data_IF_405006895181
#
_entry.id   IF_405006895181
#
_cell.length_a   1.000
_cell.length_b   1.000
_cell.length_c   1.000
_cell.angle_alpha   90.00
_cell.angle_beta   90.00
_cell.angle_gamma   90.00
#
_symmetry.space_group_name_H-M   'P 1'
#
loop_
_entity.id
_entity.type
_entity.pdbx_description
1 polymer ?
#
# COMPACT_ATOMS: atom_id res chain seq x y z
N UNK A 1 -21.60 33.05 -38.60
CA UNK A 1 -21.32 31.48 -38.56
C UNK A 1 -20.70 30.83 -37.29
N UNK A 2 -21.61 30.42 -36.36
CA UNK A 2 -21.02 29.83 -34.88
C UNK A 2 -20.38 28.71 -35.19
N UNK A 3 -18.89 28.79 -34.52
CA UNK A 3 -18.43 27.70 -34.91
C UNK A 3 -18.93 26.56 -33.70
N UNK A 4 -19.50 25.20 -33.81
CA UNK A 4 -20.19 24.79 -33.19
C UNK A 4 -18.76 24.10 -32.69
N UNK A 5 -18.43 24.06 -30.93
CA UNK A 5 -17.70 23.69 -30.24
C UNK A 5 -17.51 21.81 -30.34
N UNK A 6 -16.70 21.39 -30.53
CA UNK A 6 -16.26 19.84 -30.69
C UNK A 6 -15.30 19.60 -29.02
N UNK A 7 -15.91 18.80 -28.61
CA UNK A 7 -14.80 18.48 -27.04
C UNK A 7 -14.22 16.95 -27.81
N UNK A 8 -12.91 17.05 -27.39
CA UNK A 8 -11.74 15.94 -28.16
C UNK A 8 -10.85 15.96 -27.02
N UNK A 9 -10.87 14.29 -26.97
CA UNK A 9 -9.56 14.21 -25.76
C UNK A 9 -9.19 12.84 -26.71
N UNK A 10 -8.15 12.75 -26.24
CA UNK A 10 -7.15 11.33 -26.76
C UNK A 10 -6.52 10.69 -25.55
N UNK A 11 -7.01 9.35 -25.35
CA UNK A 11 -6.21 8.49 -23.92
C UNK A 11 -5.56 7.71 -24.43
N UNK A 12 -4.30 7.45 -23.76
CA UNK A 12 -3.31 6.49 -24.48
C UNK A 12 -3.32 5.15 -23.54
N UNK A 13 -2.85 4.10 -23.88
CA UNK A 13 -2.68 3.01 -23.78
C UNK A 13 -2.40 2.67 -22.22
N UNK A 14 -1.68 3.76 -21.38
CA UNK A 14 -1.27 3.59 -19.96
C UNK A 14 -1.94 4.66 -19.33
N UNK A 15 -3.13 5.03 -20.17
CA UNK A 15 -3.68 6.26 -19.49
C UNK A 15 -5.49 6.09 -19.13
N UNK A 16 -6.01 6.49 -18.03
CA UNK A 16 -7.55 6.75 -18.33
C UNK A 16 -7.94 7.66 -18.45
N UNK A 17 -9.12 8.73 -18.16
CA UNK A 17 -9.90 9.52 -18.23
C UNK A 17 -10.68 9.59 -17.74
N UNK A 18 -11.18 10.74 -16.18
CA UNK A 18 -12.43 11.18 -15.79
C UNK A 18 -12.96 11.79 -16.55
N UNK A 19 -13.85 11.60 -17.36
CA UNK A 19 -14.80 12.30 -18.40
C UNK A 19 -16.13 12.87 -17.52
N UNK A 20 -16.42 14.11 -17.28
CA UNK A 20 -17.01 15.01 -16.43
C UNK A 20 -18.14 15.83 -17.10
N UNK A 21 -19.55 16.17 -16.74
CA UNK A 21 -19.63 16.86 -17.58
C UNK A 21 -20.59 18.02 -15.52
N UNK A 22 -20.57 19.46 -16.41
CA UNK A 22 -20.72 20.01 -14.82
C UNK A 22 -19.76 19.76 -13.97
N UNK A 23 -18.85 19.17 -13.82
CA UNK A 23 -18.49 19.01 -12.74
C UNK A 23 -18.76 17.18 -12.31
N UNK A 24 -20.00 16.43 -12.94
CA UNK A 24 -20.03 15.38 -12.41
C UNK A 24 -19.75 14.40 -13.03
N UNK A 25 -18.97 13.14 -12.80
CA UNK A 25 -18.41 11.95 -13.42
C UNK A 25 -19.71 11.50 -14.34
N UNK A 26 -19.12 11.64 -15.26
CA UNK A 26 -20.36 10.44 -16.42
C UNK A 26 -20.02 9.69 -16.79
N UNK A 27 -18.08 9.15 -16.66
CA UNK A 27 -17.51 7.93 -17.13
C UNK A 27 -15.83 7.97 -17.18
N UNK A 28 -15.38 6.50 -16.96
CA UNK A 28 -14.29 5.99 -16.80
C UNK A 28 -13.56 6.34 -18.19
N UNK A 29 -12.28 6.74 -19.21
CA UNK A 29 -13.08 6.88 -20.95
C UNK A 29 -11.12 5.51 -20.28
N UNK A 30 -11.16 3.96 -21.01
CA UNK A 30 -10.35 3.50 -21.68
C UNK A 30 -9.75 4.23 -22.88
N UNK A 31 -8.36 3.53 -23.70
CA UNK A 31 -7.65 4.08 -24.12
C UNK A 31 -8.16 4.28 -25.50
N UNK A 32 -8.16 5.36 -26.21
CA UNK A 32 -8.45 5.64 -27.56
C UNK A 32 -8.94 7.22 -27.71
N UNK A 33 -9.78 7.69 -28.40
CA UNK A 33 -9.78 9.01 -29.52
C UNK A 33 -11.37 9.05 -29.04
N UNK A 34 -11.71 9.85 -28.04
CA UNK A 34 -13.02 10.56 -27.99
C UNK A 34 -13.66 11.96 -28.36
N UNK A 35 -14.80 11.86 -29.02
CA UNK A 35 -15.45 13.30 -29.85
C UNK A 35 -16.79 13.49 -29.64
N UNK A 36 -17.05 14.43 -28.74
CA UNK A 36 -18.40 14.88 -28.38
C UNK A 36 -18.84 16.14 -28.94
N UNK A 37 -19.88 16.67 -28.96
CA UNK A 37 -20.63 17.43 -29.56
C UNK A 37 -21.00 18.12 -28.18
N UNK A 38 -20.24 19.75 -27.57
CA UNK A 38 -20.54 19.86 -26.29
C UNK A 38 -19.91 21.40 -26.83
N UNK A 39 -20.76 22.58 -27.35
CA UNK A 39 -21.26 23.59 -28.28
C UNK A 39 -21.11 24.50 -26.84
N UNK A 40 -21.62 23.86 -25.63
CA UNK A 40 -21.23 25.30 -24.28
C UNK A 40 -20.19 24.66 -23.34
N UNK A 41 -19.26 24.05 -23.58
CA UNK A 41 -18.13 23.86 -23.13
C UNK A 41 -18.31 22.85 -21.55
N UNK A 42 -19.76 21.87 -21.28
CA UNK A 42 -19.50 21.31 -20.14
C UNK A 42 -18.71 20.12 -19.87
N UNK A 43 -17.81 19.63 -20.88
CA UNK A 43 -17.18 18.16 -20.69
C UNK A 43 -16.16 18.84 -20.43
N UNK A 44 -15.54 17.80 -19.37
CA UNK A 44 -13.85 17.76 -19.17
C UNK A 44 -13.73 16.45 -19.07
N UNK A 45 -12.16 16.16 -19.41
CA UNK A 45 -11.81 14.84 -18.93
C UNK A 45 -10.22 15.23 -18.35
N UNK A 46 -10.11 14.55 -17.42
CA UNK A 46 -9.10 14.37 -16.26
C UNK A 46 -8.63 13.31 -16.82
N UNK A 47 -6.90 13.44 -17.38
CA UNK A 47 -6.42 12.04 -18.10
C UNK A 47 -5.00 12.09 -16.99
N UNK A 48 -5.10 10.58 -16.89
CA UNK A 48 -4.36 10.07 -15.72
C UNK A 48 -3.64 9.27 -16.28
N UNK A 49 -2.40 8.82 -15.66
CA UNK A 49 -1.36 7.49 -15.70
C UNK A 49 -1.83 6.37 -14.69
N UNK A 50 -1.92 5.31 -15.29
CA UNK A 50 -2.73 4.36 -14.20
C UNK A 50 -1.63 3.27 -14.01
N UNK A 51 -0.48 2.79 -14.39
CA UNK A 51 0.88 1.97 -14.32
C UNK A 51 1.24 1.85 -13.52
N UNK A 52 1.27 1.20 -12.42
CA UNK A 52 1.99 0.92 -11.06
C UNK A 52 1.58 2.10 -10.61
N UNK A 53 0.33 2.83 -10.53
CA UNK A 53 -0.10 4.15 -9.91
C UNK A 53 -1.11 4.10 -8.77
N UNK A 54 -0.91 5.00 -7.63
CA UNK A 54 -2.06 5.05 -7.21
C UNK A 54 -2.79 6.15 -7.52
N UNK A 55 -4.30 6.25 -6.86
CA UNK A 55 -5.23 7.27 -6.88
C UNK A 55 -5.55 8.05 -5.52
N UNK A 56 -5.94 8.92 -5.51
CA UNK A 56 -6.61 9.57 -4.39
C UNK A 56 -7.66 8.68 -3.43
N UNK A 57 -7.01 8.31 -2.36
CA UNK A 57 -8.17 7.49 -1.60
C UNK A 57 -10.11 7.51 -1.62
N UNK A 58 -9.88 9.20 -1.29
CA UNK A 58 -11.38 9.86 -1.58
C UNK A 58 -12.22 9.71 -3.03
N UNK A 59 -11.32 9.84 -3.69
CA UNK A 59 -11.76 9.41 -5.22
C UNK A 59 -12.28 8.48 -5.38
N UNK A 60 -11.49 7.33 -5.29
CA UNK A 60 -11.77 5.83 -5.48
C UNK A 60 -12.87 5.41 -4.37
N UNK A 61 -12.99 6.01 -3.55
CA UNK A 61 -14.16 5.58 -2.36
C UNK A 61 -15.08 6.42 -2.88
N UNK A 62 -15.48 7.84 -3.60
CA UNK A 62 -16.54 8.35 -3.97
C UNK A 62 -17.03 7.59 -5.31
N UNK A 63 -16.10 6.84 -6.10
CA UNK A 63 -16.97 6.40 -7.40
C UNK A 63 -16.88 4.82 -6.67
N UNK A 64 -16.55 4.37 -5.43
CA UNK A 64 -16.72 3.08 -5.32
C UNK A 64 -18.76 2.67 -4.49
N UNK A 65 -18.78 4.32 -4.40
CA UNK A 65 -20.12 4.47 -3.55
C UNK A 65 -21.00 4.72 -4.72
N UNK A 66 -20.79 5.95 -5.37
CA UNK A 66 -21.68 6.09 -6.47
C UNK A 66 -21.91 5.13 -8.10
N UNK A 67 -20.76 5.24 -8.39
CA UNK A 67 -20.11 4.38 -9.75
C UNK A 67 -19.62 2.80 -9.02
N UNK A 68 -20.59 1.52 -8.62
CA UNK A 68 -19.62 0.39 -8.11
C UNK A 68 -18.88 -0.56 -9.17
N UNK A 69 -19.37 -0.48 -10.18
CA UNK A 69 -18.93 -1.22 -11.40
C UNK A 69 -17.74 -0.41 -11.76
N UNK A 70 -17.88 0.13 -12.19
CA UNK A 70 -16.55 1.14 -12.81
C UNK A 70 -15.61 1.05 -11.15
N UNK A 71 -15.91 1.53 -9.88
CA UNK A 71 -14.61 1.81 -9.34
C UNK A 71 -14.08 -0.24 -8.61
N UNK A 72 -15.11 -1.46 -9.17
CA UNK A 72 -14.65 -2.36 -8.79
C UNK A 72 -13.70 -3.53 -9.98
N UNK A 73 -13.43 -2.81 -10.87
CA UNK A 73 -13.09 -3.01 -12.56
C UNK A 73 -11.77 -2.80 -12.46
N UNK A 74 -11.44 -0.69 -11.62
CA UNK A 74 -10.90 -0.36 -11.75
C UNK A 74 -9.95 0.48 -10.97
N UNK A 75 -10.03 -0.37 -9.21
CA UNK A 75 -9.27 0.17 -8.14
C UNK A 75 -9.15 -1.29 -7.61
N UNK A 76 -7.87 -1.29 -6.52
CA UNK A 76 -8.06 -1.93 -6.14
C UNK A 76 -7.63 -0.82 -4.37
N UNK A 77 -9.03 -1.22 -3.57
CA UNK A 77 -9.22 -0.30 -2.65
C UNK A 77 -9.10 -1.17 -1.36
N UNK A 78 -7.44 -0.67 -0.81
CA UNK A 78 -7.03 -1.15 0.76
C UNK A 78 -7.88 -0.10 1.84
N UNK A 79 -8.26 -0.89 2.63
CA UNK A 79 -9.32 0.15 3.88
C UNK A 79 -8.15 -0.76 5.17
N UNK A 80 -7.76 -0.75 5.85
CA UNK A 80 -6.93 -1.03 6.91
C UNK A 80 -7.63 -0.40 8.36
N UNK A 81 -7.90 -1.40 9.18
CA UNK A 81 -8.40 -1.67 10.60
C UNK A 81 -6.81 -0.60 11.65
N UNK A 82 -7.15 -0.53 13.15
CA UNK A 82 -6.36 -0.49 13.38
C UNK A 82 -4.77 -1.05 14.48
N UNK A 83 -4.91 -2.71 13.69
CA UNK A 83 -4.41 -3.84 13.86
C UNK A 83 -3.73 -4.11 12.66
N UNK A 84 -4.55 -4.13 11.61
CA UNK A 84 -4.13 -4.38 10.11
C UNK A 84 -2.97 -3.65 9.49
N UNK A 85 -1.53 -4.15 9.11
CA UNK A 85 -0.68 -3.60 7.60
C UNK A 85 -1.02 -4.66 7.03
N UNK A 86 -0.83 -4.18 5.77
CA UNK A 86 -0.93 -4.75 4.50
C UNK A 86 0.78 -4.02 3.63
N UNK A 87 0.68 -5.58 3.21
CA UNK A 87 1.93 -5.54 1.53
C UNK A 87 1.33 -5.58 0.52
N UNK A 88 1.17 -4.17 -0.36
CA UNK A 88 0.93 -4.24 -1.52
C UNK A 88 2.21 -4.67 -3.06
N UNK A 89 1.82 -5.39 -3.48
CA UNK A 89 2.41 -5.51 -4.84
C UNK A 89 1.92 -4.89 -6.10
N UNK A 90 2.84 -4.78 -6.80
CA UNK A 90 2.82 -5.01 -8.18
C UNK A 90 3.32 -5.66 -9.16
N UNK A 91 2.95 -6.85 -10.02
CA UNK A 91 3.49 -7.48 -11.07
C UNK A 91 3.86 -8.71 -10.18
N UNK A 92 3.52 -8.71 -8.90
CA UNK A 92 4.35 -9.55 -7.74
C UNK A 92 5.65 -9.07 -7.39
N UNK A 93 5.85 -7.70 -7.36
CA UNK A 93 7.29 -7.29 -6.81
C UNK A 93 6.43 -6.03 -5.61
N UNK A 94 6.73 -6.54 -4.31
CA UNK A 94 6.11 -5.45 -3.13
C UNK A 94 6.50 -4.10 -3.56
N UNK A 95 6.01 -3.49 -3.37
CA UNK A 95 6.19 -1.77 -3.31
C UNK A 95 5.66 -1.02 -2.65
N UNK A 96 4.47 -1.74 -1.99
CA UNK A 96 3.72 -0.66 -0.51
C UNK A 96 3.61 -1.11 0.93
N UNK A 97 4.10 -0.79 1.89
CA UNK A 97 3.58 -1.12 3.06
C UNK A 97 2.74 0.02 3.41
N UNK A 98 1.30 -0.81 3.79
CA UNK A 98 0.08 0.10 3.92
C UNK A 98 -0.35 0.24 5.69
N UNK A 99 0.21 1.32 6.23
CA UNK A 99 0.16 1.60 7.68
C UNK A 99 -1.13 0.68 8.27
N UNK A 100 -1.62 0.56 9.38
CA UNK A 100 -2.81 0.64 10.37
C UNK A 100 -4.14 1.83 10.37
N UNK A 101 -5.09 1.94 10.13
CA UNK A 101 -6.19 2.97 9.93
C UNK A 101 -5.54 3.86 8.76
N UNK A 102 -5.20 3.27 8.10
CA UNK A 102 -4.85 3.99 6.48
C UNK A 102 -5.87 3.56 5.28
N UNK A 103 -6.11 4.22 4.20
CA UNK A 103 -7.01 4.00 3.11
C UNK A 103 -6.55 4.48 1.77
N UNK A 104 -5.70 3.27 1.07
CA UNK A 104 -5.02 3.61 -0.28
C UNK A 104 -6.11 2.70 -1.20
N UNK A 105 -5.86 3.68 -2.23
CA UNK A 105 -6.34 3.32 -3.18
C UNK A 105 -5.45 2.74 -4.62
N UNK A 106 -5.03 1.97 -5.31
CA UNK A 106 -4.55 1.61 -6.40
C UNK A 106 -4.91 1.02 -7.50
N UNK A 107 -4.61 1.69 -9.04
CA UNK A 107 -5.20 1.27 -10.35
C UNK A 107 -4.95 -0.06 -10.81
N UNK A 108 -6.01 -1.21 -10.85
CA UNK A 108 -5.32 -2.68 -11.18
C UNK A 108 -5.83 -3.16 -12.51
N UNK A 109 -6.22 -1.84 -13.71
CA UNK A 109 -6.12 -2.41 -14.88
C UNK A 109 -5.40 -2.54 -15.71
N UNK A 110 -4.24 -2.18 -15.44
CA UNK A 110 -3.16 -2.81 -16.54
C UNK A 110 -1.74 -3.21 -15.68
N UNK A 111 -1.75 -3.36 -14.45
CA UNK A 111 -0.82 -3.65 -13.16
C UNK A 111 -1.55 -5.01 -12.59
N UNK A 112 -0.71 -5.76 -12.27
CA UNK A 112 -1.66 -6.47 -11.34
C UNK A 112 -1.25 -5.88 -9.69
N UNK A 113 -2.45 -5.87 -9.01
CA UNK A 113 -1.94 -5.02 -7.80
C UNK A 113 -2.58 -6.74 -6.71
N UNK A 114 -1.58 -7.38 -5.82
CA UNK A 114 -1.82 -8.15 -4.69
C UNK A 114 -1.55 -7.47 -3.64
N UNK A 115 -2.61 -7.78 -2.86
CA UNK A 115 -2.72 -7.26 -1.34
C UNK A 115 -2.27 -8.05 -0.07
N UNK A 116 -1.34 -8.68 0.53
CA UNK A 116 -1.16 -9.48 1.62
C UNK A 116 -1.65 -8.69 3.02
N UNK A 117 -2.84 -8.59 3.56
CA UNK A 117 -3.24 -8.25 4.74
C UNK A 117 -2.56 -8.95 5.68
N UNK A 118 -2.32 -8.32 6.76
CA UNK A 118 -1.84 -9.03 8.03
C UNK A 118 -2.33 -8.18 9.29
N UNK A 119 -3.06 -9.04 10.18
CA UNK A 119 -3.31 -8.59 11.29
C UNK A 119 -2.33 -9.12 12.63
N UNK A 120 -1.49 -7.46 12.53
CA UNK A 120 0.09 -7.30 13.17
C UNK A 120 -0.55 -7.70 14.90
N UNK A 121 -1.75 -7.97 15.41
CA UNK A 121 -1.97 -8.02 16.57
C UNK A 121 -1.74 -9.60 17.12
N UNK A 122 -2.81 -10.54 15.77
CA UNK A 122 -2.60 -11.99 16.27
C UNK A 122 -1.69 -12.36 16.05
N UNK A 123 -0.62 -11.94 14.97
CA UNK A 123 1.06 -12.25 14.56
C UNK A 123 1.85 -11.28 14.81
N UNK A 124 2.50 -11.13 16.21
CA UNK A 124 3.50 -10.24 16.43
C UNK A 124 4.76 -10.47 15.82
N UNK A 125 5.46 -11.37 15.45
CA UNK A 125 6.31 -11.67 14.82
C UNK A 125 6.24 -11.78 13.01
N UNK A 126 7.09 -11.11 12.44
CA UNK A 126 6.91 -10.60 10.73
C UNK A 126 7.60 -12.11 9.75
N UNK A 127 6.28 -12.57 9.52
CA UNK A 127 6.55 -13.74 8.38
C UNK A 127 7.81 -14.21 7.88
N UNK A 128 8.28 -15.48 7.73
CA UNK A 128 10.45 -15.19 6.63
C UNK A 128 9.82 -14.67 5.68
N UNK A 129 8.26 -15.56 5.02
CA UNK A 129 8.05 -15.23 3.61
C UNK A 129 7.89 -13.25 3.61
N UNK A 130 8.10 -12.76 3.82
CA UNK A 130 7.82 -11.18 3.94
C UNK A 130 9.43 -10.56 4.56
N UNK A 131 9.93 -11.19 5.49
CA UNK A 131 11.51 -11.06 5.78
C UNK A 131 12.65 -11.01 4.42
N UNK A 132 12.40 -11.68 3.57
CA UNK A 132 13.24 -11.68 2.26
C UNK A 132 12.59 -11.35 1.30
N UNK A 133 11.46 -10.40 1.61
CA UNK A 133 10.72 -9.39 0.04
C UNK A 133 10.97 -8.13 0.77
N UNK A 134 11.21 -7.78 2.23
CA UNK A 134 11.01 -6.16 2.30
C UNK A 134 12.44 -5.91 2.79
N UNK A 135 12.54 -5.00 2.01
CA UNK A 135 13.67 -3.68 2.98
C UNK A 135 13.17 -2.99 4.40
N UNK A 136 13.20 -4.01 5.31
CA UNK A 136 13.18 -3.64 6.98
C UNK A 136 13.05 -2.26 7.34
N UNK A 137 14.10 -1.91 6.95
CA UNK A 137 15.00 -0.67 6.80
C UNK A 137 14.34 0.33 7.09
N UNK A 138 13.23 0.43 5.79
CA UNK A 138 12.30 1.23 5.46
C UNK A 138 10.82 1.27 5.97
N UNK A 139 11.03 0.47 7.35
CA UNK A 139 9.31 -0.35 7.86
C UNK A 139 9.84 0.48 9.33
N UNK A 140 8.64 1.88 9.91
CA UNK A 140 8.90 2.42 11.19
C UNK A 140 8.42 1.41 12.19
N UNK A 141 7.53 0.79 11.67
CA UNK A 141 6.77 0.36 12.56
C UNK A 141 6.87 -1.31 12.73
N UNK A 142 8.52 -2.04 12.05
CA UNK A 142 8.96 -3.18 12.01
C UNK A 142 10.14 -3.13 13.00
N UNK A 143 10.60 -3.83 14.18
CA UNK A 143 11.65 -3.64 15.23
C UNK A 143 12.30 -4.80 14.41
N UNK A 144 13.50 -5.09 13.98
CA UNK A 144 14.33 -5.94 13.68
C UNK A 144 15.82 -5.99 14.38
N UNK A 145 16.71 -7.35 14.43
CA UNK A 145 17.66 -7.41 14.87
C UNK A 145 18.37 -8.53 13.94
N UNK A 146 19.72 -8.62 13.46
CA UNK A 146 20.14 -9.84 13.54
C UNK A 146 21.59 -10.04 14.55
N UNK A 147 20.57 -11.28 15.20
CA UNK A 147 21.38 -11.56 16.42
C UNK A 147 22.33 -12.72 16.01
N UNK A 148 23.72 -12.72 16.18
CA UNK A 148 24.96 -13.61 15.98
C UNK A 148 25.11 -14.53 16.80
N UNK A 149 26.00 -15.24 16.15
CA UNK A 149 25.98 -16.38 17.25
C UNK A 149 26.88 -16.74 18.63
N UNK A 150 27.05 -15.64 18.97
CA UNK A 150 27.64 -15.27 20.13
C UNK A 150 27.04 -14.31 20.87
N UNK A 151 25.64 -13.72 20.66
CA UNK A 151 24.67 -13.58 21.07
C UNK A 151 23.25 -13.96 21.63
N UNK A 152 22.77 -13.17 22.14
CA UNK A 152 21.37 -13.73 22.62
C UNK A 152 20.61 -13.04 22.35
N UNK A 153 19.83 -12.85 21.38
CA UNK A 153 18.52 -11.60 21.35
C UNK A 153 17.27 -11.82 22.49
N UNK A 154 17.17 -10.60 23.42
CA UNK A 154 15.80 -10.73 24.22
C UNK A 154 14.61 -9.62 23.28
N UNK A 155 13.79 -10.13 23.33
CA UNK A 155 12.53 -9.66 23.14
C UNK A 155 11.56 -9.45 24.12
N UNK A 156 11.36 -7.71 24.12
CA UNK A 156 10.86 -7.46 25.09
C UNK A 156 9.84 -6.65 24.54
N UNK A 157 8.17 -6.44 24.68
CA UNK A 157 6.98 -6.91 24.40
C UNK A 157 6.06 -5.68 25.56
N UNK A 158 5.92 -4.56 25.20
CA UNK A 158 5.21 -3.54 26.56
C UNK A 158 6.41 -3.78 28.11
N UNK A 159 7.45 -3.36 27.21
CA UNK A 159 8.35 -3.85 28.47
C UNK A 159 8.53 -5.03 29.49
N UNK A 160 7.81 -5.71 28.92
CA UNK A 160 8.10 -7.43 29.56
C UNK A 160 8.71 -8.17 28.59
N UNK A 161 9.87 -9.12 29.26
CA UNK A 161 10.68 -10.12 27.98
C UNK A 161 9.49 -11.28 28.06
N UNK A 162 9.39 -11.41 26.69
CA UNK A 162 8.77 -12.16 26.09
C UNK A 162 9.82 -13.72 25.86
N UNK A 163 10.32 -13.13 24.78
CA UNK A 163 11.12 -14.60 24.48
C UNK A 163 12.50 -14.21 24.15
N UNK A 164 13.35 -15.23 24.00
CA UNK A 164 15.00 -15.41 24.23
C UNK A 164 15.30 -16.09 22.53
N UNK A 165 16.18 -15.10 22.14
CA UNK A 165 15.93 -15.27 20.79
C UNK A 165 17.68 -15.73 19.93
N UNK A 166 17.27 -16.77 19.44
CA UNK A 166 18.55 -17.77 19.00
C UNK A 166 19.27 -16.70 17.98
N UNK A 167 20.41 -17.39 17.37
CA UNK A 167 20.71 -16.64 16.59
C UNK A 167 20.96 -16.77 15.12
N UNK A 168 19.98 -15.74 13.86
CA UNK A 168 19.80 -15.08 13.17
C UNK A 168 18.94 -14.10 13.33
N UNK A 169 18.16 -13.89 11.85
CA UNK A 169 16.91 -12.77 11.26
C UNK A 169 16.27 -12.89 11.81
N UNK A 170 15.63 -11.64 12.72
CA UNK A 170 14.39 -11.80 13.43
C UNK A 170 13.79 -9.96 13.17
N UNK A 171 12.44 -10.12 13.28
CA UNK A 171 11.60 -8.73 12.96
C UNK A 171 10.42 -9.14 13.76
N UNK A 172 9.71 -7.99 13.77
CA UNK A 172 8.20 -8.13 15.00
C UNK A 172 7.50 -7.03 14.62
N UNK A 173 6.32 -6.81 14.29
CA UNK A 173 5.22 -5.73 14.09
C UNK A 173 4.96 -5.17 15.52
N UNK A 174 5.41 -3.65 15.51
CA UNK A 174 5.42 -2.99 16.19
C UNK A 174 4.10 -2.16 16.05
N UNK A 175 3.06 -2.51 15.76
CA UNK A 175 1.90 -2.18 15.98
C UNK A 175 0.53 -2.02 16.93
N UNK A 176 0.81 -0.98 17.61
CA UNK A 176 -0.46 -0.75 18.82
C UNK A 176 0.20 -1.39 19.88
N UNK A 177 2.04 -1.60 20.08
CA UNK A 177 2.68 -1.82 21.09
C UNK A 177 3.93 -1.54 21.39
N UNK A 178 4.64 -1.35 22.41
CA UNK A 178 5.93 -1.35 21.85
C UNK A 178 6.70 -3.05 21.98
N UNK A 179 7.35 -2.54 20.97
CA UNK A 179 8.70 -3.66 20.91
C UNK A 179 9.93 -3.41 20.95
N UNK A 180 11.17 -3.78 21.53
CA UNK A 180 12.47 -3.48 21.35
C UNK A 180 13.46 -4.76 21.72
N UNK A 181 14.10 -5.56 21.06
CA UNK A 181 14.96 -6.06 20.75
C UNK A 181 16.04 -5.70 21.58
N UNK A 182 16.89 -6.70 22.44
CA UNK A 182 18.38 -6.15 23.27
C UNK A 182 19.57 -7.35 23.04
N UNK A 183 20.18 -7.25 22.03
CA UNK A 183 21.19 -8.34 22.39
C UNK A 183 22.26 -8.22 23.45
N UNK A 184 22.65 -9.19 23.86
CA UNK A 184 23.63 -9.54 25.13
C UNK A 184 24.77 -10.64 24.62
N UNK A 185 26.01 -10.58 24.96
CA UNK A 185 27.08 -11.36 24.35
C UNK A 185 27.10 -12.23 25.52
N UNK A 186 27.18 -13.60 25.27
CA UNK A 186 27.25 -15.26 25.59
C UNK A 186 28.03 -15.72 25.81
N UNK A 187 29.41 -14.76 25.35
CA UNK A 187 30.69 -15.23 25.68
C UNK A 187 31.28 -15.27 26.93
N UNK A 188 31.94 -16.16 27.80
CA UNK A 188 31.91 -15.85 29.53
C UNK A 188 33.17 -15.04 29.54
N UNK A 189 32.33 -14.08 30.50
CA UNK A 189 33.47 -12.75 31.23
C UNK A 189 34.30 -13.27 32.11
N UNK A 190 36.00 -13.41 32.62
CA UNK A 190 36.81 -13.29 33.36
C UNK A 190 35.87 -12.59 34.61
N UNK A 191 36.17 -13.19 35.45
CA UNK A 191 35.35 -12.89 36.90
C UNK A 191 36.86 -11.71 37.17
N UNK A 192 37.25 -10.45 37.74
CA UNK A 192 37.95 -9.98 38.25
C UNK A 192 37.71 -10.60 40.03
N UNK A 193 38.01 -10.79 40.50
CA UNK A 193 38.65 -11.83 41.84
C UNK A 193 39.23 -10.75 42.79
#
# INVERSE_FOLDING_TARGET
MLKLRMFKVIVKDDERAFLTRDGRFERLLAPGRFTAFDPNGHLAADTVKIVRAEIAADKALLLAKTHPHIAAEAFEIVQLGPTDVAIVSFDGEPKHMIMPNSTRAFWKTLTKVEVDRIDAAADVRVAKRHLDRLDLARMPIVVHAIVEAHEAGLLFIDGKLSERLPPGRHAFWAVGRTVKIQKVDTRPQPLEV
#
